data_IF_888396846667
#
_entry.id   IF_888396846667
#
_cell.length_a   1.000
_cell.length_b   1.000
_cell.length_c   1.000
_cell.angle_alpha   90.00
_cell.angle_beta   90.00
_cell.angle_gamma   90.00
#
_symmetry.space_group_name_H-M   'P 1'
#
loop_
_entity.id
_entity.type
_entity.pdbx_description
1 polymer ?
#
# COMPACT_ATOMS: atom_id res chain seq x y z
N UNK A 1 66.45 13.21 -33.78
CA UNK A 1 65.62 14.27 -32.66
C UNK A 1 64.11 14.10 -33.13
N UNK A 2 63.17 13.85 -32.60
CA UNK A 2 61.95 14.57 -32.36
C UNK A 2 60.99 14.19 -33.45
N UNK A 3 60.02 13.41 -32.67
CA UNK A 3 58.71 13.87 -31.54
C UNK A 3 57.18 12.78 -32.50
N UNK A 4 57.09 11.94 -31.96
CA UNK A 4 56.10 11.64 -31.08
C UNK A 4 55.17 12.54 -31.29
N UNK A 5 53.49 12.02 -31.10
CA UNK A 5 52.53 12.61 -30.76
C UNK A 5 51.34 11.50 -31.34
N UNK A 6 50.96 9.78 -30.51
CA UNK A 6 49.92 9.13 -30.34
C UNK A 6 48.77 10.16 -29.57
N UNK A 7 47.99 10.41 -30.28
CA UNK A 7 46.35 10.79 -29.91
C UNK A 7 45.73 9.89 -28.76
N UNK A 8 45.74 9.92 -27.81
CA UNK A 8 45.11 9.30 -26.82
C UNK A 8 43.41 9.33 -26.77
N UNK A 9 42.89 8.56 -26.91
CA UNK A 9 41.38 8.58 -27.06
C UNK A 9 40.99 8.14 -25.55
N UNK A 10 40.78 9.25 -24.81
CA UNK A 10 40.36 9.40 -23.23
C UNK A 10 38.56 9.24 -23.53
N UNK A 11 38.18 7.58 -23.21
CA UNK A 11 36.69 7.14 -23.39
C UNK A 11 36.33 7.83 -21.66
N UNK A 12 36.23 8.25 -21.60
CA UNK A 12 35.82 8.75 -19.61
C UNK A 12 34.29 7.65 -19.55
N UNK A 13 34.80 6.48 -18.90
CA UNK A 13 33.63 5.76 -18.29
C UNK A 13 32.70 6.16 -17.00
N UNK A 14 31.35 7.03 -17.19
CA UNK A 14 30.41 7.42 -17.12
C UNK A 14 29.96 6.17 -16.07
N UNK A 15 30.36 6.12 -15.42
CA UNK A 15 29.55 4.96 -14.19
C UNK A 15 28.59 5.09 -13.53
N UNK A 16 27.30 5.23 -14.68
CA UNK A 16 25.73 5.67 -14.12
C UNK A 16 25.57 4.68 -12.82
N UNK A 17 25.27 5.42 -11.55
CA UNK A 17 24.91 4.47 -10.37
C UNK A 17 23.54 4.39 -11.19
N UNK A 18 23.52 2.62 -11.57
CA UNK A 18 21.91 1.91 -11.13
C UNK A 18 21.93 2.07 -9.98
N UNK A 19 20.91 2.53 -9.50
CA UNK A 19 20.30 2.10 -7.72
C UNK A 19 20.09 0.68 -8.06
N UNK A 20 21.04 -0.27 -7.19
CA UNK A 20 20.71 -1.48 -6.69
C UNK A 20 19.51 -1.63 -5.75
N UNK A 21 18.28 -1.85 -6.50
CA UNK A 21 17.41 -2.74 -6.35
C UNK A 21 17.74 -3.93 -5.45
N UNK A 22 17.78 -3.54 -4.12
CA UNK A 22 17.68 -4.17 -2.94
C UNK A 22 15.91 -5.85 -2.88
N UNK A 23 16.63 -6.71 -3.10
CA UNK A 23 15.04 -7.12 -3.25
C UNK A 23 14.66 -7.42 -2.15
N UNK A 24 13.44 -7.79 -2.22
CA UNK A 24 12.49 -7.87 -0.97
C UNK A 24 13.01 -8.94 -0.25
N UNK A 25 12.84 -8.63 1.33
CA UNK A 25 14.16 -9.35 2.67
C UNK A 25 12.43 -9.86 2.98
N UNK A 26 12.96 -11.51 3.49
CA UNK A 26 12.43 -12.38 4.50
C UNK A 26 12.20 -11.43 5.74
N UNK A 27 10.93 -11.39 6.12
CA UNK A 27 10.60 -10.80 7.94
C UNK A 27 9.59 -10.39 8.28
N UNK A 28 9.19 -10.14 9.59
CA UNK A 28 7.56 -9.19 9.73
C UNK A 28 8.35 -8.10 10.25
N UNK A 29 7.79 -7.10 10.07
CA UNK A 29 7.92 -5.83 9.79
C UNK A 29 6.46 -5.26 10.62
N UNK A 30 6.64 -4.16 11.31
CA UNK A 30 4.94 -3.75 11.95
C UNK A 30 5.65 -1.72 11.80
N UNK A 31 4.54 -1.01 11.53
CA UNK A 31 4.08 0.12 11.62
C UNK A 31 4.92 0.97 12.86
N UNK A 32 5.48 1.96 12.76
CA UNK A 32 6.00 3.13 13.92
C UNK A 32 5.28 2.96 15.26
N UNK A 33 3.96 3.21 14.33
CA UNK A 33 2.76 3.61 15.70
C UNK A 33 2.86 2.62 16.71
N UNK A 34 3.56 1.04 16.30
CA UNK A 34 3.56 -0.24 17.33
C UNK A 34 4.89 0.09 17.70
N UNK A 35 6.03 0.89 17.38
CA UNK A 35 7.06 0.59 17.73
C UNK A 35 8.48 0.13 16.75
N UNK A 36 7.39 -0.54 15.33
CA UNK A 36 8.60 -0.89 14.08
C UNK A 36 8.86 0.19 13.70
N UNK A 37 9.27 -0.33 12.31
CA UNK A 37 10.20 0.38 11.25
C UNK A 37 9.13 0.69 9.87
N UNK A 38 8.19 0.31 9.80
CA UNK A 38 7.33 0.87 8.75
C UNK A 38 6.51 2.12 8.60
N UNK A 39 6.48 3.16 7.72
CA UNK A 39 6.03 4.19 7.99
C UNK A 39 4.43 4.07 8.30
N UNK A 40 3.25 4.57 8.91
CA UNK A 40 1.70 4.42 8.68
C UNK A 40 1.84 5.50 7.79
N UNK A 41 0.48 5.27 6.83
CA UNK A 41 -0.14 5.41 5.73
C UNK A 41 -1.03 6.45 5.66
N UNK A 42 -1.31 7.09 4.97
CA UNK A 42 -2.76 7.26 4.08
C UNK A 42 -3.28 6.65 3.00
N UNK A 43 -4.55 6.72 3.09
CA UNK A 43 -5.54 6.23 2.16
C UNK A 43 -6.31 7.34 1.43
N UNK A 44 -7.05 6.81 0.04
CA UNK A 44 -7.90 7.18 -0.81
C UNK A 44 -8.85 6.50 -1.20
N UNK A 45 -10.29 6.18 -1.20
CA UNK A 45 -11.23 5.34 -2.07
C UNK A 45 -11.84 5.87 -2.89
N UNK A 46 -11.71 5.96 -4.53
CA UNK A 46 -12.32 6.63 -5.38
C UNK A 46 -13.74 6.25 -6.05
N UNK A 47 -14.36 6.77 -6.33
CA UNK A 47 -15.72 6.37 -6.79
C UNK A 47 -15.94 6.92 -8.17
N UNK A 48 -17.11 6.51 -9.04
CA UNK A 48 -17.36 7.61 -10.40
C UNK A 48 -18.53 8.67 -10.06
N UNK A 49 -18.97 8.30 -9.11
CA UNK A 49 -20.24 9.30 -8.64
C UNK A 49 -20.00 9.96 -7.12
N UNK A 50 -20.92 11.03 -6.88
CA UNK A 50 -20.83 11.92 -5.91
C UNK A 50 -21.31 11.04 -4.42
N UNK A 51 -22.81 10.42 -4.81
CA UNK A 51 -23.50 9.82 -3.66
C UNK A 51 -22.63 8.09 -3.67
N UNK A 52 -22.72 7.57 -5.30
CA UNK A 52 -22.42 6.17 -5.19
C UNK A 52 -21.99 6.10 -6.46
N UNK A 53 -20.86 4.56 -6.68
CA UNK A 53 -21.18 4.09 -8.25
C UNK A 53 -19.79 3.62 -8.15
N UNK A 54 -19.79 2.57 -8.86
CA UNK A 54 -18.90 1.38 -9.30
C UNK A 54 -17.59 1.70 -10.45
N UNK A 55 -17.17 1.43 -10.70
CA UNK A 55 -15.61 0.66 -9.80
C UNK A 55 -15.66 1.81 -8.03
N UNK A 56 -15.41 0.83 -7.31
CA UNK A 56 -14.29 1.75 -6.08
C UNK A 56 -12.82 1.63 -6.64
N UNK A 57 -12.01 2.66 -6.31
CA UNK A 57 -10.40 2.16 -6.68
C UNK A 57 -9.39 2.50 -5.41
N UNK A 58 -9.26 1.68 -4.80
CA UNK A 58 -8.37 1.89 -3.29
C UNK A 58 -6.58 2.48 -3.86
N UNK A 59 -6.27 3.83 -3.07
CA UNK A 59 -5.01 4.20 -2.91
C UNK A 59 -4.56 4.22 -1.85
N UNK A 60 -3.26 3.78 -1.67
CA UNK A 60 -2.54 3.73 -0.39
C UNK A 60 -1.25 4.02 -0.38
N UNK A 61 -0.77 4.94 0.43
CA UNK A 61 1.01 5.56 0.69
C UNK A 61 1.16 5.69 1.69
N UNK A 62 2.76 5.35 2.45
CA UNK A 62 3.40 5.62 3.69
C UNK A 62 3.43 7.01 3.27
N UNK A 63 3.81 7.33 4.59
CA UNK A 63 3.20 9.10 5.27
C UNK A 63 4.40 9.11 6.50
N UNK A 64 5.41 9.95 5.79
CA UNK A 64 6.44 10.40 6.91
C UNK A 64 6.26 12.03 7.14
N UNK A 65 4.84 12.40 7.63
CA UNK A 65 4.87 13.55 8.18
C UNK A 65 5.02 15.21 7.10
N UNK A 66 5.49 14.84 5.47
CA UNK A 66 5.79 15.76 5.01
C UNK A 66 5.20 15.04 3.58
N UNK A 67 5.91 14.11 2.90
CA UNK A 67 5.80 13.32 1.94
C UNK A 67 5.06 12.34 1.82
N UNK A 68 4.19 11.35 1.31
CA UNK A 68 3.72 10.89 0.59
C UNK A 68 4.26 9.71 -0.08
N UNK A 69 4.23 7.95 0.11
CA UNK A 69 4.69 7.27 -1.13
C UNK A 69 6.49 7.65 -0.49
N UNK A 70 7.01 7.39 0.20
CA UNK A 70 8.43 7.64 0.70
C UNK A 70 9.30 5.95 0.99
N UNK A 71 7.76 5.28 1.32
CA UNK A 71 8.64 3.34 1.64
C UNK A 71 7.15 2.93 1.10
N UNK A 72 6.23 2.50 0.73
CA UNK A 72 5.15 1.91 -0.05
C UNK A 72 4.30 2.52 -0.49
N UNK A 73 3.70 1.70 -1.37
CA UNK A 73 2.47 2.76 -1.50
C UNK A 73 1.75 1.27 -2.34
N UNK A 74 0.17 0.98 -2.05
CA UNK A 74 -0.88 0.35 -2.59
C UNK A 74 -1.81 1.35 -3.93
N UNK A 75 -1.59 0.49 -5.00
CA UNK A 75 -2.12 1.27 -5.92
C UNK A 75 -3.32 0.24 -6.60
N UNK A 76 -3.95 0.69 -6.94
CA UNK A 76 -5.32 0.26 -8.73
C UNK A 76 -5.82 -1.51 -8.05
N UNK A 77 -5.71 -1.26 -6.63
CA UNK A 77 -6.88 -2.62 -6.06
C UNK A 77 -8.45 -2.21 -6.32
N UNK A 78 -9.29 -2.70 -7.52
CA UNK A 78 -10.40 -2.14 -7.93
C UNK A 78 -11.54 -3.22 -6.85
N UNK A 79 -12.51 -2.18 -6.87
CA UNK A 79 -14.04 -2.91 -6.55
C UNK A 79 -14.70 -2.94 -7.36
N UNK A 80 -14.86 -3.84 -7.96
CA UNK A 80 -16.14 -3.69 -9.12
C UNK A 80 -17.96 -4.33 -8.76
N UNK A 81 -18.02 -4.43 -7.56
CA UNK A 81 -18.94 -5.05 -6.69
C UNK A 81 -19.41 -4.22 -5.72
N UNK A 82 -20.59 -3.64 -5.06
CA UNK A 82 -20.81 -3.14 -3.56
C UNK A 82 -20.49 -3.50 -2.97
N UNK A 83 -20.23 -2.70 -2.04
CA UNK A 83 -19.77 -3.65 -0.60
C UNK A 83 -21.22 -4.52 -0.07
N UNK A 84 -20.28 -5.27 0.90
CA UNK A 84 -21.75 -6.12 2.13
C UNK A 84 -21.93 -4.94 3.47
N UNK A 85 -23.26 -5.05 3.53
CA UNK A 85 -23.29 -4.30 4.83
C UNK A 85 -24.67 -4.79 5.84
N UNK A 86 -23.84 -4.86 7.63
CA UNK A 86 -24.58 -5.30 7.89
C UNK A 86 -24.96 -4.37 8.78
N UNK A 87 -26.03 -4.00 9.12
CA UNK A 87 -26.53 -2.64 9.77
C UNK A 87 -27.21 -3.22 11.47
N UNK A 88 -26.16 -3.12 12.15
CA UNK A 88 -26.50 -3.36 13.57
C UNK A 88 -27.35 -2.78 14.53
N UNK A 89 -27.62 -1.25 13.95
CA UNK A 89 -28.65 -0.27 14.20
C UNK A 89 -29.63 -1.08 14.88
N UNK A 90 -30.21 -0.23 16.39
CA UNK A 90 -31.84 -0.56 17.02
C UNK A 90 -32.13 1.18 17.45
N UNK A 91 -33.27 1.48 16.53
CA UNK A 91 -33.81 2.80 16.83
C UNK A 91 -32.57 4.28 16.05
N UNK A 92 -31.90 3.47 15.83
CA UNK A 92 -30.71 4.80 15.33
C UNK A 92 -29.39 4.26 16.29
N UNK A 93 -29.13 3.95 17.15
CA UNK A 93 -28.18 3.47 17.96
C UNK A 93 -27.43 2.18 17.60
N UNK A 94 -25.65 1.99 17.45
CA UNK A 94 -25.29 1.11 17.19
C UNK A 94 -24.26 1.25 16.06
N UNK A 95 -23.96 0.04 15.37
CA UNK A 95 -22.88 0.37 14.58
C UNK A 95 -23.49 -0.24 13.11
N UNK A 96 -22.86 0.15 11.75
CA UNK A 96 -23.23 -0.51 10.16
C UNK A 96 -21.84 -0.89 9.95
N UNK A 97 -21.87 -2.20 9.59
CA UNK A 97 -20.34 -2.85 9.20
C UNK A 97 -20.57 -2.45 7.70
N UNK A 98 -19.66 -2.60 7.31
CA UNK A 98 -19.02 -1.97 5.58
C UNK A 98 -18.27 -3.06 4.93
N UNK A 99 -18.30 -3.99 4.57
CA UNK A 99 -17.15 -4.86 3.60
C UNK A 99 -16.82 -4.93 2.54
N UNK A 100 -15.75 -4.20 1.78
CA UNK A 100 -15.09 -3.90 0.63
C UNK A 100 -14.22 -4.90 0.73
N UNK A 101 -14.07 -5.45 -0.57
CA UNK A 101 -13.57 -6.60 -1.60
C UNK A 101 -13.26 -6.25 -2.85
N UNK A 102 -11.27 -5.75 -3.00
CA UNK A 102 -10.92 -5.15 -4.42
C UNK A 102 -10.07 -6.19 -4.49
N UNK A 103 -9.97 -6.57 -5.57
CA UNK A 103 -9.10 -7.20 -6.46
C UNK A 103 -8.23 -6.92 -7.23
N UNK A 104 -6.71 -7.39 -7.23
CA UNK A 104 -5.88 -7.07 -7.89
C UNK A 104 -5.00 -5.09 -7.37
N UNK A 105 -4.49 -4.97 -7.96
CA UNK A 105 -3.36 -3.52 -7.73
C UNK A 105 -2.23 -3.87 -7.11
N UNK A 106 -1.55 -2.85 -7.05
CA UNK A 106 -0.04 -2.95 -6.71
C UNK A 106 0.26 -2.69 -5.43
N UNK A 107 1.09 -3.65 -4.72
CA UNK A 107 2.43 -2.99 -3.99
C UNK A 107 3.53 -2.78 -4.27
N UNK A 108 4.31 -1.31 -3.99
CA UNK A 108 5.65 -1.24 -4.70
C UNK A 108 6.25 -0.64 -3.17
N UNK A 109 7.32 -1.26 -2.90
CA UNK A 109 8.35 -1.10 -1.89
C UNK A 109 9.42 0.31 -2.66
N UNK A 110 9.43 1.16 -2.08
CA UNK A 110 10.29 2.30 -2.60
C UNK A 110 11.87 2.46 -2.29
N UNK A 111 12.44 2.35 -3.24
CA UNK A 111 14.41 2.29 -2.56
C UNK A 111 14.88 3.17 -1.37
N UNK A 112 15.53 2.42 -0.71
CA UNK A 112 15.81 2.95 0.82
C UNK A 112 14.92 2.68 1.75
N UNK A 113 13.57 2.06 1.42
CA UNK A 113 13.44 1.19 2.43
C UNK A 113 14.08 0.55 3.10
N UNK A 114 14.48 0.31 4.48
CA UNK A 114 15.13 -0.09 4.91
C UNK A 114 14.29 -0.46 6.57
N UNK A 115 14.09 -2.00 6.72
CA UNK A 115 14.89 -3.16 6.54
C UNK A 115 14.57 -4.34 5.64
N UNK A 116 13.13 -3.55 4.87
CA UNK A 116 12.48 -4.81 3.75
C UNK A 116 13.12 -4.65 2.58
N UNK A 117 13.99 -3.98 1.58
CA UNK A 117 14.28 -3.79 0.64
C UNK A 117 13.58 -3.06 -0.35
N UNK A 118 13.15 -3.16 -1.33
CA UNK A 118 12.29 -2.55 -2.58
C UNK A 118 11.74 -4.01 -3.29
N UNK A 119 11.54 -3.09 -4.32
CA UNK A 119 10.47 -3.98 -5.39
C UNK A 119 8.70 -3.94 -5.42
N UNK A 120 8.10 -4.54 -6.70
CA UNK A 120 7.05 -4.42 -7.12
C UNK A 120 6.09 -5.03 -6.36
N UNK A 121 5.17 -5.82 -5.75
CA UNK A 121 3.95 -6.87 -5.54
C UNK A 121 2.74 -6.66 -6.32
N UNK A 122 1.93 -8.03 -6.91
CA UNK A 122 0.98 -7.87 -7.64
C UNK A 122 -0.11 -8.42 -6.94
N UNK A 123 -1.02 -7.60 -5.93
CA UNK A 123 -2.13 -8.53 -5.26
C UNK A 123 -3.10 -9.00 -5.39
N UNK A 124 -3.67 -9.47 -4.82
CA UNK A 124 -4.67 -10.75 -4.89
C UNK A 124 -6.26 -10.05 -4.36
N UNK A 125 -6.76 -10.43 -3.34
CA UNK A 125 -7.87 -9.63 -2.83
C UNK A 125 -7.67 -8.83 -1.74
N UNK A 126 -7.86 -7.59 -1.63
CA UNK A 126 -8.13 -6.81 -0.37
C UNK A 126 -9.08 -6.68 0.25
N UNK A 127 -9.15 -6.93 1.08
CA UNK A 127 -10.60 -7.09 2.14
C UNK A 127 -10.68 -5.74 2.93
N UNK A 128 -11.07 -4.70 3.12
CA UNK A 128 -11.34 -3.69 3.91
C UNK A 128 -13.05 -4.05 4.92
N UNK A 129 -12.80 -3.96 6.31
CA UNK A 129 -14.14 -3.91 7.03
C UNK A 129 -13.92 -2.79 8.00
N UNK A 130 -14.91 -1.38 7.26
CA UNK A 130 -15.14 -0.26 7.99
C UNK A 130 -16.46 -0.72 9.11
N UNK A 131 -16.06 -0.36 10.43
CA UNK A 131 -16.57 -0.49 11.22
C UNK A 131 -17.48 1.25 11.93
N UNK A 132 -18.77 1.54 11.49
CA UNK A 132 -18.57 2.59 11.35
C UNK A 132 -20.21 3.05 12.86
N UNK A 133 -19.72 3.49 14.04
CA UNK A 133 -20.75 3.76 15.35
C UNK A 133 -21.49 4.90 14.91
N UNK A 134 -22.64 4.46 15.14
CA UNK A 134 -23.84 5.74 15.18
C UNK A 134 -24.79 6.14 16.42
N UNK A 135 -24.34 7.01 17.10
CA UNK A 135 -25.44 7.41 17.86
C UNK A 135 -26.70 8.52 17.45
N UNK A 136 -27.94 8.33 17.87
CA UNK A 136 -28.85 9.81 17.64
C UNK A 136 -28.47 10.84 18.86
N UNK A 137 -28.38 11.65 17.91
CA UNK A 137 -27.90 13.05 18.05
C UNK A 137 -29.32 14.13 17.75
N UNK A 138 -29.56 14.60 18.55
CA UNK A 138 -30.46 15.85 18.00
C UNK A 138 -32.36 15.25 17.20
N UNK A 139 -32.13 13.39 17.36
CA UNK A 139 -33.34 12.39 16.87
C UNK A 139 -32.75 12.11 15.48
N UNK A 140 -31.17 11.98 14.94
CA UNK A 140 -30.84 12.05 13.83
C UNK A 140 -29.68 10.61 14.52
N UNK A 141 -29.50 9.58 13.56
CA UNK A 141 -28.77 8.60 13.73
C UNK A 141 -27.19 9.07 13.09
N UNK A 142 -26.56 9.90 13.73
CA UNK A 142 -25.24 10.37 13.06
C UNK A 142 -24.36 9.76 13.63
N UNK A 143 -23.52 8.87 12.46
CA UNK A 143 -22.06 8.69 12.57
C UNK A 143 -20.95 9.53 13.31
N UNK A 144 -20.42 8.55 14.67
CA UNK A 144 -19.84 8.92 15.48
C UNK A 144 -18.65 8.87 15.99
N UNK A 145 -17.97 7.64 15.29
CA UNK A 145 -16.68 6.76 15.27
C UNK A 145 -16.40 6.09 14.02
N UNK A 146 -15.54 5.92 13.58
CA UNK A 146 -15.65 4.48 12.17
C UNK A 146 -13.76 4.04 12.41
N UNK A 147 -13.68 2.77 12.92
CA UNK A 147 -12.75 2.16 12.26
C UNK A 147 -12.88 1.22 11.27
N UNK A 148 -11.50 1.14 10.54
CA UNK A 148 -10.81 0.41 9.38
C UNK A 148 -10.00 -1.00 9.95
N UNK A 149 -10.07 -2.14 9.34
CA UNK A 149 -9.19 -3.16 9.15
C UNK A 149 -8.94 -3.61 8.06
N UNK A 150 -7.85 -3.94 7.54
CA UNK A 150 -7.97 -4.78 6.37
C UNK A 150 -6.53 -5.88 5.96
N UNK A 151 -6.96 -6.36 5.32
CA UNK A 151 -5.37 -7.43 4.54
C UNK A 151 -5.63 -8.10 3.44
N UNK A 152 -4.17 -7.94 2.54
CA UNK A 152 -4.49 -8.79 1.39
C UNK A 152 -3.05 -9.15 1.54
N UNK A 153 -3.01 -10.28 0.32
CA UNK A 153 -1.89 -10.88 -0.14
C UNK A 153 -1.53 -10.90 -1.51
N UNK A 154 -0.04 -11.07 -2.07
CA UNK A 154 0.21 -10.70 -3.11
C UNK A 154 2.16 -11.35 -3.10
N UNK A 155 2.48 -11.52 -4.56
CA UNK A 155 3.84 -11.91 -4.95
C UNK A 155 4.25 -10.63 -5.59
N UNK A 156 5.90 -10.65 -5.05
CA UNK A 156 6.48 -9.91 -5.34
C UNK A 156 7.15 -10.73 -7.43
N UNK A 157 8.08 -9.68 -7.77
CA UNK A 157 8.50 -10.33 -9.95
C UNK A 157 9.85 -11.46 -9.29
N UNK A 158 9.93 -11.55 -8.01
CA UNK A 158 11.22 -12.52 -7.77
C UNK A 158 10.71 -13.78 -6.99
N UNK A 159 9.18 -13.35 -7.04
CA UNK A 159 8.36 -15.16 -6.61
C UNK A 159 8.74 -15.40 -4.77
N UNK A 160 8.98 -14.10 -3.98
CA UNK A 160 8.58 -13.70 -2.74
C UNK A 160 7.05 -13.55 -2.25
N UNK A 161 6.51 -13.95 -1.51
CA UNK A 161 5.09 -13.98 -0.81
C UNK A 161 5.03 -12.65 0.08
N UNK A 162 3.97 -11.60 -0.32
CA UNK A 162 3.53 -10.76 0.65
C UNK A 162 2.23 -10.86 1.83
N UNK A 163 2.42 -10.72 2.76
CA UNK A 163 0.96 -10.73 3.54
C UNK A 163 1.23 -9.23 3.74
N UNK A 164 -0.10 -8.32 3.94
CA UNK A 164 -0.22 -7.27 4.62
C UNK A 164 -1.52 -7.04 5.25
N UNK A 165 -1.19 -6.59 6.62
CA UNK A 165 -2.51 -5.96 7.45
C UNK A 165 -2.45 -4.59 7.98
N UNK A 166 -4.07 -4.37 8.03
CA UNK A 166 -4.30 -3.25 8.94
C UNK A 166 -4.95 -3.44 9.49
N UNK A 167 -4.80 -2.57 10.81
CA UNK A 167 -5.63 -2.23 12.12
C UNK A 167 -6.12 -0.74 12.63
N UNK A 168 -7.09 -0.66 12.62
CA UNK A 168 -7.40 0.62 13.59
C UNK A 168 -7.26 1.90 12.23
N UNK A 169 -7.16 1.41 11.34
CA UNK A 169 -7.20 2.76 10.07
C UNK A 169 -9.08 4.02 10.66
N UNK A 170 -8.49 4.77 9.96
CA UNK A 170 -9.57 5.95 10.41
C UNK A 170 -10.50 6.40 9.20
N UNK A 171 -11.26 6.84 9.13
CA UNK A 171 -12.35 7.48 8.27
C UNK A 171 -12.28 8.71 8.63
N UNK A 172 -11.46 9.79 7.88
CA UNK A 172 -11.29 11.39 7.69
C UNK A 172 -11.75 12.31 7.08
N UNK A 173 -12.54 12.05 5.92
CA UNK A 173 -13.28 12.79 5.60
C UNK A 173 -13.70 12.34 3.75
N UNK A 174 -14.90 12.56 3.26
CA UNK A 174 -15.55 12.10 2.16
C UNK A 174 -15.95 13.52 1.16
N UNK A 175 -15.69 13.31 0.07
CA UNK A 175 -16.45 14.33 -0.75
C UNK A 175 -18.39 13.65 -0.97
N UNK A 176 -19.18 15.31 -1.24
CA UNK A 176 -18.70 15.98 -1.57
C UNK A 176 -18.99 16.73 -0.36
N UNK A 177 -18.88 16.31 1.10
CA UNK A 177 -18.56 17.29 2.01
C UNK A 177 -17.45 17.85 2.05
N UNK A 178 -16.46 17.46 1.51
CA UNK A 178 -14.96 17.79 2.15
C UNK A 178 -13.93 17.65 0.44
N UNK A 179 -13.12 18.54 0.54
CA UNK A 179 -12.33 18.24 -0.70
C UNK A 179 -11.04 17.75 -0.08
N UNK A 180 -10.56 16.52 -0.98
CA UNK A 180 -9.19 15.74 -0.63
C UNK A 180 -8.14 16.49 -0.32
N UNK A 181 -7.40 16.40 0.92
CA UNK A 181 -6.35 17.88 1.14
C UNK A 181 -4.57 17.00 0.55
N UNK A 182 -4.08 17.87 -0.46
CA UNK A 182 -2.94 17.40 -1.03
C UNK A 182 -1.76 16.35 -0.07
N UNK A 183 -1.98 16.23 0.98
CA UNK A 183 -1.06 15.11 1.91
C UNK A 183 -1.68 14.29 1.87
N UNK A 184 -3.39 13.51 1.10
CA UNK A 184 -3.58 12.35 1.06
C UNK A 184 -3.50 12.06 -0.34
N UNK A 185 -3.35 10.79 -0.77
CA UNK A 185 -3.18 9.85 -1.68
C UNK A 185 -4.17 10.39 -2.77
N UNK A 186 -3.86 11.15 -4.19
CA UNK A 186 -4.64 11.52 -4.79
C UNK A 186 -6.09 10.25 -5.96
N UNK A 187 -7.16 10.85 -5.62
CA UNK A 187 -7.76 9.36 -6.03
C UNK A 187 -6.93 9.09 -7.71
N UNK A 188 -7.32 7.79 -7.47
CA UNK A 188 -7.15 7.02 -8.88
C UNK A 188 -8.52 6.66 -9.56
N UNK A 189 -8.93 7.09 -10.98
CA UNK A 189 -10.19 6.23 -11.61
C UNK A 189 -9.97 5.14 -11.94
N UNK A 190 -11.12 4.22 -12.44
CA UNK A 190 -10.86 2.96 -13.18
C UNK A 190 -10.12 2.86 -13.96
N UNK A 191 -8.96 3.68 -14.78
CA UNK A 191 -8.14 3.07 -15.51
C UNK A 191 -6.80 3.26 -14.67
N UNK A 192 -6.79 3.55 -13.39
CA UNK A 192 -5.68 3.68 -12.36
C UNK A 192 -5.10 4.53 -12.86
N UNK A 193 -5.64 5.71 -13.69
CA UNK A 193 -5.11 7.33 -13.48
C UNK A 193 -5.42 8.11 -12.30
N UNK A 194 -4.43 9.30 -12.32
CA UNK A 194 -5.08 10.15 -11.32
C UNK A 194 -6.83 10.34 -12.25
N UNK A 195 -7.71 10.13 -11.03
CA UNK A 195 -9.12 11.18 -11.36
C UNK A 195 -9.33 12.37 -11.97
N UNK A 196 -10.14 12.59 -13.42
CA UNK A 196 -10.15 13.61 -13.39
C UNK A 196 -10.51 15.12 -12.54
N UNK A 197 -10.36 16.33 -12.83
CA UNK A 197 -10.98 17.71 -11.69
C UNK A 197 -12.22 17.35 -11.50
N UNK A 198 -13.02 16.80 -12.46
CA UNK A 198 -14.50 16.62 -12.15
C UNK A 198 -14.73 15.53 -11.99
N UNK A 199 -14.60 14.89 -11.59
CA UNK A 199 -14.32 13.55 -11.18
C UNK A 199 -13.78 12.90 -9.83
N UNK A 200 -13.46 14.11 -9.09
CA UNK A 200 -12.88 13.72 -7.78
C UNK A 200 -13.97 13.35 -6.52
N UNK A 201 -14.36 12.10 -6.47
CA UNK A 201 -15.36 11.51 -5.54
C UNK A 201 -14.90 10.50 -5.18
N UNK A 202 -15.14 10.29 -3.35
CA UNK A 202 -14.25 9.27 -2.60
C UNK A 202 -14.36 9.66 -1.60
N UNK A 203 -13.51 8.86 -0.78
CA UNK A 203 -13.50 8.94 0.66
C UNK A 203 -12.03 9.07 0.81
N UNK A 204 -11.07 9.90 2.38
CA UNK A 204 -9.89 9.34 2.44
C UNK A 204 -9.67 9.25 3.86
N UNK A 205 -8.64 8.72 4.31
CA UNK A 205 -8.38 7.97 5.89
C UNK A 205 -6.69 7.65 6.00
N UNK A 206 -6.56 7.17 7.94
CA UNK A 206 -5.36 6.99 7.99
C UNK A 206 -5.43 5.69 7.68
N UNK A 207 -4.48 4.91 7.69
CA UNK A 207 -3.53 3.77 7.44
C UNK A 207 -2.39 3.59 8.65
N UNK A 208 -3.75 2.95 9.82
CA UNK A 208 -2.20 2.76 10.86
C UNK A 208 -2.29 1.00 11.31
N UNK A 209 -1.69 1.17 12.27
CA UNK A 209 -1.42 -0.57 13.20
C UNK A 209 -0.82 -1.46 12.05
N UNK A 210 0.06 -1.58 11.29
CA UNK A 210 -0.02 -2.24 10.06
C UNK A 210 0.75 -3.69 10.57
N UNK A 211 1.01 -4.48 9.87
CA UNK A 211 1.79 -5.64 9.98
C UNK A 211 2.06 -5.86 8.29
N UNK A 212 3.32 -6.35 8.19
CA UNK A 212 3.74 -6.49 6.67
C UNK A 212 4.70 -8.02 7.12
N UNK A 213 4.09 -8.87 6.45
CA UNK A 213 4.95 -10.33 6.34
C UNK A 213 5.52 -10.44 4.95
N UNK A 214 6.96 -10.79 4.74
CA UNK A 214 7.36 -10.61 3.88
C UNK A 214 8.33 -12.46 3.65
N UNK A 215 7.49 -13.30 3.17
CA UNK A 215 8.29 -14.56 2.61
C UNK A 215 9.05 -15.02 1.56
N UNK A 216 10.49 -15.23 1.37
CA UNK A 216 10.97 -15.44 0.20
C UNK A 216 11.47 -16.88 0.53
N UNK A 217 10.98 -17.54 -0.15
CA UNK A 217 11.52 -19.23 -0.50
C UNK A 217 12.71 -19.48 -0.82
N UNK A 218 13.80 -19.59 0.48
CA UNK A 218 15.24 -19.51 -0.32
C UNK A 218 15.18 -21.15 -0.92
N UNK A 219 16.11 -20.79 -1.71
CA UNK A 219 16.25 -22.27 -3.11
C UNK A 219 17.03 -23.10 -1.62
N UNK A 220 16.55 -24.16 -1.43
CA UNK A 220 17.43 -25.18 -0.86
C UNK A 220 18.84 -25.47 -1.77
N UNK A 221 20.12 -25.04 -1.42
CA UNK A 221 21.25 -24.86 -2.01
C UNK A 221 21.86 -26.93 -1.55
N UNK A 222 21.04 -27.60 -2.81
CA UNK A 222 21.30 -28.73 -2.72
C UNK A 222 22.87 -28.94 -3.17
N UNK A 223 23.75 -28.32 -3.12
CA UNK A 223 25.12 -28.21 -3.31
C UNK A 223 26.41 -28.01 -1.67
N UNK A 224 25.66 -27.36 -1.20
CA UNK A 224 26.32 -27.15 0.21
C UNK A 224 26.72 -28.33 1.08
N UNK A 225 26.20 -29.21 0.95
CA UNK A 225 26.79 -30.32 2.41
C UNK A 225 27.51 -31.28 1.36
N UNK A 226 27.53 -31.74 0.10
CA UNK A 226 28.16 -32.76 -0.26
C UNK A 226 29.75 -31.77 -0.08
N UNK A 227 29.76 -30.62 -0.71
CA UNK A 227 31.21 -29.74 -1.23
C UNK A 227 32.24 -29.54 0.95
N UNK A 228 31.57 -29.69 1.62
CA UNK A 228 31.80 -29.51 2.89
C UNK A 228 32.21 -31.21 3.30
N UNK A 229 31.89 -31.85 3.02
CA UNK A 229 32.33 -33.66 2.94
C UNK A 229 33.41 -33.92 2.16
N UNK A 230 33.71 -33.10 1.16
CA UNK A 230 34.70 -33.63 -0.03
C UNK A 230 36.38 -32.63 0.54
N UNK A 231 36.26 -31.33 1.82
CA UNK A 231 37.34 -31.46 2.11
C UNK A 231 37.68 -31.95 3.71
N UNK A 232 37.25 -33.14 4.09
CA UNK A 232 37.58 -33.67 4.80
C UNK A 232 38.10 -35.54 4.46
N UNK A 233 38.28 -35.56 3.07
CA UNK A 233 38.82 -37.12 2.71
C UNK A 233 40.42 -36.58 1.88
#
# INVERSE_FOLDING_TARGET
MKRLLTLMTLASLVTLPLLAQADPLTGTYTSTDLGGQILTGRASTWRTGVNSGLPHVLHAQSWDGANLGTQWELSCAVENSAFGVVDNRVGGNGTVVYTSTFNGGTLTFFAGGWPWGDGTATLGTTTLISTVQHMMISGVSTPVASVINGNTSGEFTNGCLLTFAIANGSGVGETPFASIPATYPAFLDGSCSPAAPSAQFGTWGNVMTMTMHINCTVSEETTSWGAIKGLYR
#
